data_IF_984139714449
#
_entry.id   IF_984139714449
#
_cell.length_a   1.000
_cell.length_b   1.000
_cell.length_c   1.000
_cell.angle_alpha   90.00
_cell.angle_beta   90.00
_cell.angle_gamma   90.00
#
_symmetry.space_group_name_H-M   'P 1'
#
loop_
_entity.id
_entity.type
_entity.pdbx_description
1 polymer ?
#
# COMPACT_ATOMS: atom_id res chain seq x y z
N UNK A 1 19.58 30.48 71.95
CA UNK A 1 18.02 30.14 71.99
C UNK A 1 17.14 30.86 70.42
N UNK A 2 17.61 30.52 69.15
CA UNK A 2 17.07 31.17 68.20
C UNK A 2 15.77 30.06 67.66
N UNK A 3 14.57 30.18 67.17
CA UNK A 3 13.81 29.28 67.03
C UNK A 3 13.44 29.91 65.75
N UNK A 4 13.11 28.69 64.63
CA UNK A 4 13.03 28.87 63.65
C UNK A 4 11.20 29.17 63.41
N UNK A 5 10.65 29.73 62.43
CA UNK A 5 9.22 29.79 62.13
C UNK A 5 9.11 28.80 60.87
N UNK A 6 8.33 28.25 61.07
CA UNK A 6 7.63 26.74 60.32
C UNK A 6 6.49 27.46 59.42
N UNK A 7 6.93 27.08 58.10
CA UNK A 7 6.08 27.38 57.13
C UNK A 7 4.61 26.38 57.31
N UNK A 8 3.92 27.22 57.49
CA UNK A 8 2.16 26.68 56.95
C UNK A 8 1.88 26.49 55.21
N UNK A 9 1.43 25.43 55.18
CA UNK A 9 1.23 25.10 53.78
C UNK A 9 -0.33 25.39 53.53
N UNK A 10 -0.74 25.84 52.26
CA UNK A 10 -1.97 26.37 52.32
C UNK A 10 -2.51 24.81 51.73
N UNK A 11 -4.32 25.13 51.99
CA UNK A 11 -4.86 23.74 52.04
C UNK A 11 -4.88 23.88 50.55
N UNK A 12 -5.15 22.46 50.02
CA UNK A 12 -5.23 21.98 48.40
C UNK A 12 -6.95 22.58 49.03
N UNK A 13 -7.08 21.76 47.34
CA UNK A 13 -8.34 22.41 46.61
C UNK A 13 -9.41 20.86 46.95
N UNK A 14 -10.57 21.69 46.99
CA UNK A 14 -11.59 20.16 47.69
C UNK A 14 -11.66 19.02 46.59
N UNK A 15 -12.00 17.51 47.16
CA UNK A 15 -12.30 16.47 46.38
C UNK A 15 -13.07 16.47 45.37
N UNK A 16 -14.33 17.75 44.89
CA UNK A 16 -14.83 17.87 44.12
C UNK A 16 -14.39 18.31 43.15
N UNK A 17 -13.84 19.28 43.19
CA UNK A 17 -13.52 20.51 42.16
C UNK A 17 -11.98 19.67 41.78
N UNK A 18 -11.51 18.91 42.46
CA UNK A 18 -10.53 17.99 41.25
C UNK A 18 -11.08 16.66 40.46
N UNK A 19 -12.01 16.05 40.87
CA UNK A 19 -12.86 15.26 40.58
C UNK A 19 -13.42 16.24 39.04
N UNK A 20 -14.09 17.19 39.26
CA UNK A 20 -14.63 17.96 37.77
C UNK A 20 -13.47 18.10 36.87
N UNK A 21 -12.20 18.52 37.58
CA UNK A 21 -11.23 18.87 36.32
C UNK A 21 -10.50 17.55 35.94
N UNK A 22 -10.95 16.58 36.49
CA UNK A 22 -10.18 15.50 35.90
C UNK A 22 -10.96 14.80 35.60
N UNK A 23 -12.72 15.21 34.98
CA UNK A 23 -13.70 14.16 34.22
C UNK A 23 -13.35 15.30 33.06
N UNK A 24 -13.40 16.90 33.14
CA UNK A 24 -12.82 17.92 32.01
C UNK A 24 -11.63 17.11 31.41
N UNK A 25 -10.92 17.34 31.64
CA UNK A 25 -9.35 16.61 31.08
C UNK A 25 -9.91 15.36 30.43
N UNK A 26 -10.66 14.30 30.83
CA UNK A 26 -10.60 13.47 30.10
C UNK A 26 -11.92 13.37 28.98
N UNK A 27 -12.47 14.05 29.05
CA UNK A 27 -13.88 14.41 27.93
C UNK A 27 -12.83 15.49 26.76
N UNK A 28 -11.42 16.51 26.78
CA UNK A 28 -10.97 16.64 26.21
C UNK A 28 -9.77 15.68 25.17
N UNK A 29 -9.55 15.05 25.76
CA UNK A 29 -9.35 13.46 25.31
C UNK A 29 -9.38 13.07 24.10
N UNK A 30 -11.38 13.15 23.96
CA UNK A 30 -11.56 12.06 23.40
C UNK A 30 -12.33 12.62 21.93
N UNK A 31 -11.77 13.74 22.15
CA UNK A 31 -11.46 14.72 20.85
C UNK A 31 -10.97 14.88 19.86
N UNK A 32 -10.05 14.49 19.87
CA UNK A 32 -8.55 14.39 19.11
C UNK A 32 -8.46 12.76 17.95
N UNK A 33 -8.17 13.12 17.30
CA UNK A 33 -8.66 12.38 15.98
C UNK A 33 -9.34 11.42 15.18
N UNK A 34 -10.32 12.37 15.01
CA UNK A 34 -11.43 12.06 13.09
C UNK A 34 -10.00 12.30 12.40
N UNK A 35 -9.44 11.52 12.04
CA UNK A 35 -8.66 10.96 10.66
C UNK A 35 -9.36 11.62 9.44
N UNK A 36 -9.50 13.04 9.22
CA UNK A 36 -9.98 13.07 8.11
C UNK A 36 -9.72 12.22 6.63
N UNK A 37 -10.37 11.37 5.82
CA UNK A 37 -9.83 10.90 4.82
C UNK A 37 -8.96 12.06 3.58
N UNK A 38 -8.19 11.81 3.42
CA UNK A 38 -7.57 12.86 2.48
C UNK A 38 -9.36 12.89 0.98
N UNK A 39 -9.77 13.70 0.57
CA UNK A 39 -10.25 13.90 0.10
C UNK A 39 -9.60 13.13 -1.14
N UNK A 40 -10.45 12.35 -2.47
CA UNK A 40 -10.61 11.53 -3.62
C UNK A 40 -9.84 13.04 -4.34
N UNK A 41 -8.81 12.21 -5.05
CA UNK A 41 -8.42 13.47 -6.14
C UNK A 41 -9.07 13.70 -7.11
N UNK A 42 -8.99 14.59 -8.13
CA UNK A 42 -9.87 14.43 -9.28
C UNK A 42 -10.39 13.90 -9.88
N UNK A 43 -11.30 13.37 -10.62
CA UNK A 43 -11.93 12.53 -11.45
C UNK A 43 -11.03 11.92 -12.71
N UNK A 44 -11.16 10.66 -12.73
CA UNK A 44 -10.15 10.32 -14.42
C UNK A 44 -10.87 10.67 -15.35
N UNK A 45 -10.55 10.70 -16.69
CA UNK A 45 -11.17 10.57 -17.96
C UNK A 45 -11.77 9.47 -18.02
N UNK A 46 -12.38 9.82 -19.26
CA UNK A 46 -13.09 7.86 -19.20
C UNK A 46 -12.19 7.46 -19.95
N UNK A 47 -12.41 6.27 -19.30
CA UNK A 47 -11.30 4.42 -19.39
C UNK A 47 -11.96 3.68 -19.58
N UNK A 48 -12.56 2.87 -20.72
CA UNK A 48 -12.85 1.76 -21.38
C UNK A 48 -12.27 0.71 -21.26
N UNK A 49 -11.04 0.82 -21.92
CA UNK A 49 -10.18 -0.74 -22.09
C UNK A 49 -8.90 -0.14 -20.97
N UNK A 50 -8.78 -1.03 -19.80
CA UNK A 50 -7.23 -0.42 -19.07
C UNK A 50 -7.07 -1.97 -19.13
N UNK A 51 -6.02 -1.79 -19.88
CA UNK A 51 -5.09 -3.33 -19.60
C UNK A 51 -4.62 -3.57 -18.33
N UNK A 52 -4.56 -5.00 -17.49
CA UNK A 52 -4.14 -4.88 -16.38
C UNK A 52 -2.49 -6.14 -16.35
N UNK A 53 -1.67 -5.94 -16.34
CA UNK A 53 -0.41 -6.21 -16.55
C UNK A 53 0.15 -7.10 -15.65
N UNK A 54 0.61 -8.32 -15.17
CA UNK A 54 1.34 -9.18 -14.86
C UNK A 54 2.24 -8.48 -13.62
N UNK A 55 2.06 -8.55 -12.50
CA UNK A 55 3.18 -7.42 -11.50
C UNK A 55 4.36 -8.01 -11.75
N UNK A 56 5.01 -6.71 -11.68
CA UNK A 56 6.50 -6.82 -12.37
C UNK A 56 7.14 -6.63 -10.86
N UNK A 57 8.63 -6.71 -11.26
CA UNK A 57 9.47 -7.32 -9.70
C UNK A 57 10.43 -6.06 -9.89
N UNK A 58 10.77 -5.79 -8.91
CA UNK A 58 12.29 -4.72 -8.41
C UNK A 58 13.04 -5.33 -8.88
N UNK A 59 13.96 -5.43 -9.60
CA UNK A 59 15.16 -5.50 -9.61
C UNK A 59 16.42 -4.98 -8.51
N UNK A 60 16.33 -5.98 -7.19
CA UNK A 60 17.40 -5.25 -6.59
C UNK A 60 18.72 -6.11 -6.34
N UNK A 61 20.07 -5.60 -6.20
CA UNK A 61 20.93 -6.61 -6.30
C UNK A 61 21.44 -7.23 -4.84
N UNK A 62 22.33 -8.00 -4.83
CA UNK A 62 22.75 -8.48 -3.67
C UNK A 62 23.25 -7.44 -2.57
N UNK A 63 22.84 -7.37 -1.11
CA UNK A 63 22.64 -6.41 -0.03
C UNK A 63 22.40 -5.01 -0.38
N UNK A 64 21.24 -4.73 -1.20
CA UNK A 64 20.42 -3.66 -1.72
C UNK A 64 19.21 -3.22 -0.82
N UNK A 65 19.24 -2.97 0.34
CA UNK A 65 18.01 -3.13 1.20
C UNK A 65 16.91 -1.88 0.53
N UNK A 66 16.85 -1.19 -0.84
CA UNK A 66 16.11 -0.10 -0.79
C UNK A 66 16.38 -0.01 -2.44
N UNK A 67 15.13 0.27 -3.24
CA UNK A 67 15.01 0.50 -4.48
C UNK A 67 14.20 1.01 -4.78
N UNK A 68 13.76 2.50 -5.72
CA UNK A 68 13.38 3.59 -6.56
C UNK A 68 12.08 2.62 -7.33
N UNK A 69 11.06 3.17 -7.31
CA UNK A 69 10.51 3.19 -8.29
C UNK A 69 10.72 4.24 -9.61
N UNK A 70 11.13 4.01 -10.76
CA UNK A 70 11.32 5.13 -11.64
C UNK A 70 9.97 5.61 -12.75
N UNK A 71 8.85 5.19 -11.70
CA UNK A 71 7.67 5.84 -12.45
C UNK A 71 6.63 6.78 -11.57
N UNK A 72 7.48 7.09 -10.35
CA UNK A 72 7.31 8.03 -9.03
C UNK A 72 8.20 8.50 -8.18
N UNK A 73 9.45 8.06 -8.10
CA UNK A 73 10.35 8.59 -7.61
C UNK A 73 10.64 8.09 -5.50
N UNK A 74 9.62 7.16 -5.56
CA UNK A 74 9.33 6.35 -4.04
C UNK A 74 10.25 5.32 -4.15
N UNK A 75 10.95 5.34 -2.66
CA UNK A 75 11.90 4.94 -2.24
C UNK A 75 10.97 3.06 -1.28
N UNK A 76 11.22 2.11 -1.16
CA UNK A 76 10.86 1.55 -0.72
C UNK A 76 11.89 0.97 -0.40
N UNK A 77 11.76 -0.10 1.34
CA UNK A 77 12.55 -1.40 1.75
C UNK A 77 12.17 -2.40 0.69
N UNK A 78 13.00 -2.97 0.28
CA UNK A 78 13.46 -3.97 -0.87
C UNK A 78 14.05 -5.16 -0.71
N UNK A 79 13.53 -6.56 -1.25
CA UNK A 79 14.21 -7.36 -1.15
C UNK A 79 13.90 -8.21 -2.43
N UNK A 80 14.99 -9.10 -2.59
CA UNK A 80 14.91 -10.11 -3.52
C UNK A 80 12.89 -10.46 -3.72
N UNK A 81 12.99 -10.28 -4.80
CA UNK A 81 11.10 -10.87 -5.30
C UNK A 81 11.55 -11.99 -6.47
N UNK A 82 11.17 -13.06 -6.34
CA UNK A 82 11.20 -14.70 -6.99
C UNK A 82 9.62 -14.34 -7.88
N UNK A 83 9.75 -15.26 -9.08
CA UNK A 83 9.00 -15.37 -10.19
C UNK A 83 7.74 -15.69 -9.52
N UNK A 84 7.50 -17.07 -8.57
CA UNK A 84 6.27 -17.28 -8.27
C UNK A 84 5.50 -16.66 -7.08
N UNK A 85 6.68 -15.66 -6.54
CA UNK A 85 5.95 -14.75 -5.61
C UNK A 85 5.15 -13.26 -5.97
N UNK A 86 5.85 -12.90 -7.42
CA UNK A 86 5.27 -11.94 -8.47
C UNK A 86 3.95 -12.57 -8.69
N UNK A 87 3.79 -13.67 -9.28
CA UNK A 87 2.40 -14.66 -9.55
C UNK A 87 2.13 -14.95 -8.60
N UNK A 88 1.84 -15.21 -7.64
CA UNK A 88 1.26 -14.99 -6.49
C UNK A 88 0.38 -13.84 -6.34
N UNK A 89 0.82 -12.66 -6.39
CA UNK A 89 0.55 -11.24 -6.01
C UNK A 89 -0.18 -11.28 -8.04
N UNK A 90 0.09 -11.16 -8.54
CA UNK A 90 -0.13 -11.60 -10.01
C UNK A 90 -1.79 -11.98 -10.00
N UNK A 91 -1.94 -13.05 -9.25
CA UNK A 91 -3.06 -13.84 -9.35
C UNK A 91 -4.35 -13.01 -8.30
N UNK A 92 -3.72 -12.95 -7.22
CA UNK A 92 -4.77 -11.58 -6.74
C UNK A 92 -5.04 -10.44 -6.98
N UNK A 93 -4.25 -9.77 -7.33
CA UNK A 93 -5.00 -8.64 -8.78
C UNK A 93 -5.59 -8.74 -9.63
N UNK A 94 -5.85 -10.19 -10.36
CA UNK A 94 -6.38 -11.05 -11.78
C UNK A 94 -7.65 -10.76 -10.88
N UNK A 95 -7.77 -11.53 -10.26
CA UNK A 95 -9.06 -12.12 -9.40
C UNK A 95 -9.72 -10.82 -8.62
N UNK A 96 -9.50 -9.65 -8.37
CA UNK A 96 -9.70 -8.57 -7.63
C UNK A 96 -10.49 -7.16 -8.83
N UNK A 97 -9.85 -7.24 -9.78
CA UNK A 97 -10.38 -6.91 -11.37
C UNK A 97 -11.56 -7.78 -11.89
N UNK A 98 -11.27 -8.81 -11.60
CA UNK A 98 -12.60 -9.48 -12.78
C UNK A 98 -13.86 -9.31 -12.24
N UNK A 99 -14.73 -9.23 -13.08
CA UNK A 99 -15.88 -8.86 -13.16
C UNK A 99 -16.19 -7.33 -13.71
N UNK A 100 -14.85 -6.76 -13.73
CA UNK A 100 -15.21 -5.32 -13.89
C UNK A 100 -14.73 -4.99 -15.31
N UNK A 101 -15.90 -4.90 -16.28
CA UNK A 101 -15.64 -4.81 -17.66
C UNK A 101 -14.68 -3.79 -18.24
N UNK A 102 -14.40 -2.70 -17.57
CA UNK A 102 -13.04 -1.72 -18.16
C UNK A 102 -12.02 -2.34 -17.65
N UNK A 103 -11.26 -3.34 -17.06
CA UNK A 103 -9.85 -4.21 -16.56
C UNK A 103 -9.79 -5.25 -17.72
N UNK A 104 -8.79 -6.04 -18.23
CA UNK A 104 -8.93 -6.60 -18.99
C UNK A 104 -7.22 -7.33 -18.43
N UNK A 105 -7.08 -7.93 -17.69
CA UNK A 105 -6.26 -8.88 -17.57
C UNK A 105 -5.55 -9.67 -18.61
N UNK A 106 -4.03 -9.26 -18.45
CA UNK A 106 -3.24 -9.77 -19.75
C UNK A 106 -2.26 -11.31 -19.17
N UNK A 107 -2.79 -12.59 -19.75
CA UNK A 107 -1.57 -13.26 -19.25
C UNK A 107 -0.12 -12.85 -19.70
N UNK A 108 0.80 -13.60 -18.79
CA UNK A 108 1.91 -13.50 -18.78
C UNK A 108 2.66 -13.78 -19.89
N UNK A 109 2.50 -15.01 -20.39
CA UNK A 109 2.55 -15.67 -21.43
C UNK A 109 2.48 -14.40 -23.32
N UNK A 110 1.17 -13.51 -22.90
CA UNK A 110 1.51 -13.08 -24.05
C UNK A 110 2.15 -11.80 -23.94
N UNK A 111 2.53 -11.15 -22.82
CA UNK A 111 3.42 -10.33 -22.17
C UNK A 111 4.90 -10.63 -22.62
N UNK A 112 4.88 -11.90 -22.52
CA UNK A 112 6.44 -12.05 -22.81
C UNK A 112 7.24 -12.52 -24.02
N UNK A 113 5.65 -12.97 -24.87
CA UNK A 113 5.79 -12.85 -26.56
C UNK A 113 5.83 -11.07 -26.87
N UNK A 114 5.14 -10.56 -26.47
CA UNK A 114 5.30 -8.99 -27.02
C UNK A 114 6.51 -8.14 -26.31
N UNK A 115 7.09 -8.47 -25.57
CA UNK A 115 8.25 -7.98 -24.87
C UNK A 115 9.26 -8.37 -26.12
N UNK A 116 9.44 -9.65 -26.09
CA UNK A 116 10.33 -10.37 -27.30
C UNK A 116 10.39 -9.57 -28.53
N UNK A 117 9.24 -9.33 -29.09
CA UNK A 117 8.93 -8.22 -30.75
C UNK A 117 9.55 -6.71 -30.00
N UNK A 118 9.26 -6.28 -29.23
CA UNK A 118 9.43 -4.84 -28.26
C UNK A 118 10.79 -4.82 -28.39
N UNK A 119 11.77 -5.61 -27.62
CA UNK A 119 13.02 -5.89 -27.72
C UNK A 119 13.85 -6.34 -28.83
N UNK A 120 13.39 -6.61 -29.82
CA UNK A 120 14.05 -6.97 -31.18
C UNK A 120 14.27 -6.04 -31.95
N UNK A 121 12.71 -4.88 -31.83
CA UNK A 121 12.71 -3.56 -32.09
C UNK A 121 13.50 -2.54 -31.81
N UNK A 122 13.85 -2.34 -30.81
CA UNK A 122 14.72 -1.37 -29.52
C UNK A 122 15.44 -2.10 -28.10
N UNK A 123 16.57 -2.00 -28.49
CA UNK A 123 17.19 -3.18 -27.49
C UNK A 123 17.26 -1.72 -25.75
N UNK A 124 16.83 -0.41 -26.10
CA UNK A 124 17.14 0.89 -25.37
C UNK A 124 15.86 1.17 -24.74
N UNK A 125 14.45 0.37 -24.80
CA UNK A 125 13.29 0.75 -24.72
C UNK A 125 13.09 1.03 -23.05
N UNK A 126 12.86 2.45 -22.77
CA UNK A 126 12.96 2.71 -21.16
C UNK A 126 11.52 2.02 -20.63
N UNK A 127 11.17 1.36 -19.19
CA UNK A 127 10.11 0.95 -18.66
C UNK A 127 8.64 1.67 -18.96
N UNK A 128 8.67 2.93 -19.08
CA UNK A 128 7.73 3.77 -19.75
C UNK A 128 7.39 2.93 -21.29
N UNK A 129 8.35 3.33 -21.69
CA UNK A 129 8.15 3.00 -23.30
C UNK A 129 7.44 1.96 -23.80
N UNK A 130 8.03 1.05 -22.67
CA UNK A 130 7.69 -0.87 -22.86
C UNK A 130 5.95 -0.55 -21.99
N UNK A 131 5.87 -0.20 -21.06
CA UNK A 131 4.48 -0.33 -20.55
C UNK A 131 3.23 0.35 -21.73
N UNK A 132 4.10 1.74 -22.40
CA UNK A 132 2.84 1.98 -23.32
C UNK A 132 2.43 1.31 -24.63
N UNK A 133 3.90 0.72 -25.05
CA UNK A 133 4.06 -0.27 -26.10
C UNK A 133 3.05 -1.40 -26.08
N UNK A 134 3.03 -1.91 -24.88
CA UNK A 134 2.35 -2.86 -24.47
C UNK A 134 0.64 -2.84 -24.46
N UNK A 135 -0.19 -1.74 -24.28
CA UNK A 135 -0.87 -0.42 -24.26
C UNK A 135 -1.66 -0.96 -25.56
N UNK A 136 -0.94 -0.02 -26.31
CA UNK A 136 -0.83 0.35 -27.66
C UNK A 136 -1.09 -1.08 -28.44
N UNK A 137 -0.31 -1.82 -28.16
CA UNK A 137 -1.08 -3.45 -28.98
C UNK A 137 -2.44 -4.31 -28.49
N UNK A 138 -2.49 -3.44 -27.06
CA UNK A 138 -3.53 -4.27 -26.19
C UNK A 138 -4.85 -3.47 -27.02
N UNK A 139 -4.37 -2.26 -27.68
CA UNK A 139 -5.84 -0.82 -28.27
C UNK A 139 -6.14 -0.77 -26.86
N UNK A 140 -5.75 -0.81 -25.65
CA UNK A 140 -5.90 0.15 -24.26
C UNK A 140 -6.11 1.51 -24.46
N UNK A 141 -6.77 2.27 -23.24
CA UNK A 141 -6.42 3.71 -23.50
C UNK A 141 -5.76 4.12 -21.90
N UNK A 142 -5.53 2.68 -21.56
CA UNK A 142 -4.45 2.76 -19.89
C UNK A 142 -4.18 1.30 -19.69
N UNK A 143 -2.88 1.55 -18.89
CA UNK A 143 -2.72 0.61 -18.40
C UNK A 143 -2.75 -0.13 -16.94
N UNK A 144 -2.96 -0.15 -16.36
CA UNK A 144 -2.33 -0.63 -14.93
C UNK A 144 -1.08 -1.65 -14.90
N UNK A 145 -0.37 -0.85 -13.98
CA UNK A 145 0.67 -1.59 -13.80
C UNK A 145 1.31 -1.49 -12.52
N UNK A 146 1.61 -2.76 -11.85
CA UNK A 146 1.86 -2.85 -10.67
C UNK A 146 3.70 -3.18 -10.45
N UNK A 147 4.64 -2.62 -9.55
CA UNK A 147 5.58 -2.75 -8.95
C UNK A 147 6.39 -2.99 -8.03
N UNK A 148 6.33 -5.00 -7.88
CA UNK A 148 6.26 -5.38 -6.24
C UNK A 148 8.01 -4.79 -6.31
N UNK A 149 8.70 -4.89 -4.88
CA UNK A 149 9.74 -4.31 -3.95
C UNK A 149 9.76 -5.37 -2.96
N UNK A 150 9.02 -5.96 -1.79
CA UNK A 150 9.18 -6.47 -1.00
C UNK A 150 8.28 -7.51 -1.37
N UNK A 151 8.30 -9.26 -0.52
CA UNK A 151 7.64 -9.75 -0.33
C UNK A 151 8.13 -10.90 0.10
N UNK A 152 7.79 -10.44 1.87
CA UNK A 152 8.17 -11.64 3.14
C UNK A 152 7.68 -12.05 3.36
N UNK A 153 7.24 -13.54 3.10
CA UNK A 153 6.11 -14.57 3.83
C UNK A 153 6.56 -14.67 5.53
N UNK A 154 5.63 -14.65 6.58
CA UNK A 154 5.76 -15.01 7.59
C UNK A 154 6.10 -16.02 8.10
N UNK A 155 6.78 -16.72 9.35
CA UNK A 155 7.43 -17.49 9.79
C UNK A 155 7.13 -17.71 11.04
N UNK A 156 6.34 -18.54 11.02
CA UNK A 156 5.65 -19.31 12.20
C UNK A 156 4.37 -20.17 11.73
N UNK A 157 3.74 -19.94 13.02
CA UNK A 157 1.84 -20.61 12.99
C UNK A 157 1.19 -19.26 12.84
N UNK A 158 -0.07 -19.38 12.68
CA UNK A 158 -0.75 -18.52 12.64
C UNK A 158 -1.48 -17.82 13.92
N UNK A 159 -0.61 -17.93 14.97
CA UNK A 159 -1.09 -18.09 16.20
C UNK A 159 0.44 -17.32 16.74
N UNK A 160 1.71 -17.31 16.29
CA UNK A 160 3.26 -17.03 16.84
C UNK A 160 3.59 -17.04 15.73
N UNK A 161 4.43 -16.33 15.45
CA UNK A 161 5.70 -15.91 14.61
C UNK A 161 6.60 -15.47 15.02
N UNK A 162 7.79 -15.69 14.40
CA UNK A 162 9.10 -15.25 14.46
C UNK A 162 9.62 -14.13 13.45
N UNK A 163 8.65 -14.39 12.37
CA UNK A 163 9.11 -12.59 11.33
C UNK A 163 7.59 -12.68 10.63
N UNK A 164 7.09 -11.50 10.96
CA UNK A 164 5.87 -11.14 10.40
C UNK A 164 5.90 -11.23 8.69
N UNK A 165 4.85 -11.25 7.88
CA UNK A 165 4.85 -10.72 7.08
C UNK A 165 4.65 -9.47 6.24
N UNK A 166 5.49 -9.54 5.35
CA UNK A 166 5.41 -8.00 4.70
C UNK A 166 5.34 -8.17 3.37
N UNK A 167 5.21 -6.65 3.34
CA UNK A 167 4.75 -6.86 1.23
C UNK A 167 5.05 -5.24 0.87
N UNK A 168 5.58 -4.54 -0.32
CA UNK A 168 5.86 -3.36 -0.67
C UNK A 168 5.44 -3.50 -2.04
N UNK A 169 4.52 -2.21 -2.37
CA UNK A 169 4.63 -2.30 -4.42
C UNK A 169 3.83 -1.17 -4.67
N UNK A 170 3.54 -0.73 -6.01
CA UNK A 170 3.24 0.61 -6.37
C UNK A 170 2.38 0.50 -7.74
N UNK A 171 1.39 0.76 -7.45
CA UNK A 171 0.18 0.76 -8.51
C UNK A 171 0.67 1.82 -9.32
N UNK A 172 0.62 2.04 -10.92
CA UNK A 172 0.16 3.08 -11.84
C UNK A 172 -0.94 2.92 -12.57
N UNK A 173 -1.68 3.77 -12.60
CA UNK A 173 -2.62 3.93 -13.78
C UNK A 173 -1.70 4.49 -14.94
N UNK A 174 -1.49 4.32 -15.73
CA UNK A 174 -0.87 4.89 -17.48
C UNK A 174 -1.73 4.81 -18.09
N UNK A 175 -2.15 6.51 -18.74
CA UNK A 175 -2.57 6.76 -20.39
C UNK A 175 -1.68 6.29 -21.65
N UNK A 176 -2.01 5.42 -22.42
CA UNK A 176 -1.16 4.97 -23.58
C UNK A 176 -0.80 5.76 -24.39
N UNK A 177 -1.92 6.86 -24.49
CA UNK A 177 -1.87 8.01 -25.88
C UNK A 177 -0.55 8.67 -25.38
N UNK A 178 0.03 9.10 -24.02
CA UNK A 178 0.77 10.33 -23.62
C UNK A 178 2.33 9.50 -22.71
N UNK A 179 1.53 8.89 -22.07
CA UNK A 179 2.31 8.02 -21.27
C UNK A 179 2.05 8.52 -19.40
N UNK A 180 1.50 9.48 -19.60
CA UNK A 180 0.69 10.28 -18.20
C UNK A 180 0.00 9.48 -17.08
N UNK A 181 0.77 9.49 -15.84
CA UNK A 181 0.55 8.60 -14.47
C UNK A 181 -0.54 9.05 -14.37
N UNK A 182 -2.12 8.95 -14.62
CA UNK A 182 -3.10 9.44 -14.45
C UNK A 182 -3.67 8.91 -12.25
N UNK A 183 -3.00 7.91 -12.03
CA UNK A 183 -3.55 7.50 -11.02
C UNK A 183 -2.25 7.19 -10.24
N UNK A 184 -1.84 7.03 -8.87
CA UNK A 184 -1.22 5.85 -8.41
C UNK A 184 -1.53 5.46 -6.71
N UNK A 185 -0.99 4.81 -6.71
CA UNK A 185 -0.92 4.24 -5.27
C UNK A 185 0.10 3.44 -4.94
N UNK A 186 0.36 3.36 -3.27
CA UNK A 186 2.06 2.66 -3.12
C UNK A 186 1.08 1.98 -1.53
N UNK A 187 1.83 0.99 -1.24
CA UNK A 187 1.81 -0.14 -0.18
C UNK A 187 3.16 -0.54 0.58
N UNK A 188 3.03 0.01 1.64
CA UNK A 188 4.21 -0.58 2.02
C UNK A 188 3.73 -1.06 3.49
N UNK A 189 4.08 -2.38 4.16
CA UNK A 189 3.71 -2.56 5.58
C UNK A 189 4.08 -4.17 6.06
N UNK A 190 4.09 -3.53 6.90
CA UNK A 190 5.23 -4.80 7.91
C UNK A 190 3.93 -5.18 9.07
N UNK A 191 3.57 -6.73 8.99
CA UNK A 191 2.49 -7.01 9.98
C UNK A 191 3.15 -6.89 11.18
N UNK A 192 2.22 -6.34 12.14
CA UNK A 192 3.09 -5.95 13.68
C UNK A 192 2.19 -6.71 14.40
N UNK A 193 2.57 -7.34 15.75
CA UNK A 193 2.12 -8.08 16.59
C UNK A 193 0.67 -7.55 17.23
N UNK A 194 -0.28 -8.45 17.49
CA UNK A 194 -1.47 -8.08 18.36
C UNK A 194 -1.24 -6.92 19.67
N UNK A 195 -0.53 -7.18 19.94
CA UNK A 195 0.05 -6.97 21.36
C UNK A 195 0.39 -5.59 21.53
N UNK A 196 0.85 -5.59 20.55
CA UNK A 196 1.58 -3.99 20.15
C UNK A 196 0.53 -2.81 19.74
N UNK A 197 -0.68 -3.57 18.55
CA UNK A 197 -1.42 -2.92 18.25
C UNK A 197 -2.60 -2.67 19.23
N UNK A 198 -2.89 -3.36 20.82
CA UNK A 198 -4.03 -3.13 21.48
C UNK A 198 -4.49 -1.47 21.82
N UNK A 199 -2.93 -0.87 21.93
CA UNK A 199 -3.67 0.73 22.28
C UNK A 199 -3.52 1.29 21.10
N UNK A 200 -3.40 1.06 19.87
CA UNK A 200 -3.29 1.71 18.55
C UNK A 200 -4.90 1.13 17.68
N UNK A 201 -5.48 1.90 18.19
CA UNK A 201 -7.08 1.89 17.90
C UNK A 201 -7.01 1.81 16.07
N UNK A 202 -6.61 1.93 15.32
CA UNK A 202 -6.23 2.32 14.03
C UNK A 202 -7.10 1.42 13.13
N UNK A 203 -8.21 1.94 12.55
CA UNK A 203 -9.13 1.87 11.97
C UNK A 203 -9.21 0.55 11.06
N UNK A 204 -8.20 -0.07 10.09
CA UNK A 204 -7.79 -0.48 9.05
C UNK A 204 -6.79 -1.46 9.73
N UNK A 205 -5.91 -1.61 10.57
CA UNK A 205 -4.92 -2.81 11.16
C UNK A 205 -5.88 -3.87 12.22
N UNK A 206 -7.38 -3.37 12.99
CA UNK A 206 -7.81 -4.49 13.70
C UNK A 206 -8.52 -5.77 13.08
N UNK A 207 -8.20 -6.15 11.35
CA UNK A 207 -9.17 -7.15 11.12
C UNK A 207 -8.20 -8.76 11.35
N UNK A 208 -6.86 -8.40 11.32
CA UNK A 208 -6.83 -9.84 11.75
C UNK A 208 -6.42 -10.36 12.83
N UNK A 209 -7.52 -11.22 13.37
CA UNK A 209 -7.10 -11.97 14.53
C UNK A 209 -5.62 -13.17 14.76
N UNK A 210 -5.32 -13.26 13.00
CA UNK A 210 -3.88 -13.77 13.38
C UNK A 210 -2.67 -13.28 12.10
N UNK A 211 -2.00 -13.85 11.95
CA UNK A 211 -0.64 -13.39 11.05
C UNK A 211 -1.51 -13.59 9.75
N UNK A 212 -1.44 -12.57 9.05
CA UNK A 212 -1.56 -13.29 7.56
C UNK A 212 -0.92 -13.99 6.73
N UNK A 213 -0.78 -14.24 5.76
CA UNK A 213 0.15 -14.57 4.81
C UNK A 213 0.41 -13.52 3.18
N UNK A 214 2.19 -13.43 3.32
CA UNK A 214 2.06 -12.49 2.51
C UNK A 214 1.38 -12.17 1.39
N UNK A 215 0.54 -13.04 0.65
CA UNK A 215 -0.22 -13.09 -0.58
C UNK A 215 -1.54 -12.65 0.37
N UNK A 216 -2.56 -12.80 1.17
CA UNK A 216 -3.39 -12.17 1.92
C UNK A 216 -3.03 -10.97 2.10
N UNK A 217 -1.95 -10.17 2.72
CA UNK A 217 -1.21 -9.08 2.96
C UNK A 217 -1.15 -8.25 1.73
N UNK A 218 -0.90 -8.83 0.79
CA UNK A 218 -1.01 -8.02 -0.85
C UNK A 218 -2.28 -7.78 -1.35
N UNK A 219 -3.60 -8.75 -0.92
CA UNK A 219 -4.48 -8.64 -1.01
C UNK A 219 -5.59 -7.40 -0.49
N UNK A 220 -5.02 -7.74 0.99
CA UNK A 220 -5.68 -5.99 1.47
C UNK A 220 -4.95 -5.00 1.01
N UNK A 221 -4.32 -4.88 0.34
CA UNK A 221 -3.39 -3.52 -0.43
C UNK A 221 -3.97 -3.23 -1.54
N UNK A 222 -4.17 -4.39 -2.29
CA UNK A 222 -4.84 -4.22 -3.63
C UNK A 222 -6.22 -3.88 -3.28
N UNK A 223 -7.23 -4.53 -2.28
CA UNK A 223 -8.31 -4.37 -2.62
C UNK A 223 -8.39 -2.71 -2.17
N UNK A 224 -7.37 -2.32 -1.30
CA UNK A 224 -7.82 -0.92 -0.87
C UNK A 224 -7.35 0.46 -2.03
N UNK A 225 -6.39 -0.15 -2.52
CA UNK A 225 -5.87 1.06 -4.01
C UNK A 225 -6.95 0.49 -5.47
N UNK A 226 -7.04 -0.49 -5.24
CA UNK A 226 -8.52 -0.93 -6.38
C UNK A 226 -9.68 0.42 -6.16
N UNK A 227 -9.90 -0.30 -4.99
CA UNK A 227 -11.36 0.61 -4.38
C UNK A 227 -11.53 2.28 -4.38
N UNK A 228 -10.50 2.36 -4.01
CA UNK A 228 -9.46 3.95 -4.65
C UNK A 228 -9.78 4.16 -5.96
N UNK A 229 -9.27 3.79 -7.00
CA UNK A 229 -8.70 3.73 -7.83
C UNK A 229 -10.38 3.54 -8.30
N UNK A 230 -11.66 2.62 -8.66
CA UNK A 230 -13.04 2.56 -9.09
C UNK A 230 -13.82 3.91 -8.63
N UNK A 231 -13.48 4.60 -7.67
CA UNK A 231 -14.34 5.81 -7.46
C UNK A 231 -13.64 6.90 -7.81
N UNK A 232 -12.63 6.89 -8.44
CA UNK A 232 -12.24 8.14 -9.23
C UNK A 232 -12.39 8.13 -11.34
N UNK A 233 -12.95 6.40 -11.05
CA UNK A 233 -12.97 6.07 -12.51
C UNK A 233 -14.69 6.64 -12.62
N UNK A 234 -14.75 7.39 -14.23
CA UNK A 234 -16.41 7.82 -14.32
C UNK A 234 -17.55 6.48 -14.61
#
# INVERSE_FOLDING_TARGET
>A
MAAHPSRTGRPGPPPALALAMALAMAMALAAGCARTRPAPGPPLPDLSRIAVLPVDRASVRPGQEKATCALSDTTFAASEVNPEQAEAVTRVLFELVEGDPRFRPVPEGRCLGLLGALLAADVKATQLRLIRAFGRELGADAVLYVKLFRFSEREGTAYGVRRPASVAFNLHLIRVADGAVLWRAAFDETQKPVSENLLALDTYRRRAVRWLTAAELARMGLEAALADLRRRLP
#
